data_IF_912063821966
#
_entry.id   IF_912063821966
#
_cell.length_a   1.000
_cell.length_b   1.000
_cell.length_c   1.000
_cell.angle_alpha   90.00
_cell.angle_beta   90.00
_cell.angle_gamma   90.00
#
_symmetry.space_group_name_H-M   'P 1'
#
loop_
_entity.id
_entity.type
_entity.pdbx_description
1 polymer ?
#
# COMPACT_ATOMS: atom_id res chain seq x y z
N UNK A 1 -14.91 1.02 -19.43
CA UNK A 1 -13.83 0.34 -19.68
C UNK A 1 -13.16 -0.40 -18.87
N UNK A 2 -13.13 -1.58 -19.50
CA UNK A 2 -12.84 -2.76 -17.79
C UNK A 2 -11.55 -2.89 -18.39
N UNK A 3 -10.70 -2.91 -17.05
CA UNK A 3 -8.90 -2.97 -16.58
C UNK A 3 -8.77 -4.79 -16.74
N UNK A 4 -8.00 -5.27 -17.70
CA UNK A 4 -7.89 -6.35 -17.64
C UNK A 4 -6.78 -6.69 -17.08
N UNK A 5 -6.07 -8.08 -16.29
CA UNK A 5 -4.84 -8.03 -15.98
C UNK A 5 -3.95 -7.33 -17.17
N UNK A 6 -3.00 -6.44 -16.79
CA UNK A 6 -2.01 -6.62 -18.34
C UNK A 6 -0.61 -6.72 -17.40
N UNK A 7 0.43 -6.70 -17.95
CA UNK A 7 1.49 -6.65 -17.41
C UNK A 7 2.23 -4.84 -17.17
N UNK A 8 1.48 -4.07 -17.92
CA UNK A 8 1.52 -2.62 -17.32
C UNK A 8 1.21 -2.36 -16.03
N UNK A 9 0.14 -3.06 -15.40
CA UNK A 9 0.03 -3.12 -14.08
C UNK A 9 0.57 -3.30 -13.39
N UNK A 10 1.13 -4.23 -13.54
CA UNK A 10 2.65 -4.47 -12.70
C UNK A 10 4.02 -3.98 -12.59
N UNK A 11 3.99 -3.07 -13.69
CA UNK A 11 4.70 -2.07 -13.83
C UNK A 11 4.57 -0.42 -12.79
N UNK A 12 3.26 -0.18 -12.95
CA UNK A 12 2.44 0.63 -12.25
C UNK A 12 3.01 0.67 -10.96
N UNK A 13 3.91 2.25 -10.48
CA UNK A 13 3.84 2.35 -8.93
C UNK A 13 3.05 2.32 -8.21
N UNK A 14 2.37 1.67 -6.87
CA UNK A 14 1.89 1.79 -5.51
C UNK A 14 2.00 2.74 -4.82
N UNK A 15 0.91 3.61 -4.71
CA UNK A 15 1.38 4.64 -3.64
C UNK A 15 2.37 4.81 -2.77
N UNK A 16 2.61 3.75 -2.13
CA UNK A 16 3.48 3.67 -1.43
C UNK A 16 4.89 3.23 -2.10
N UNK A 17 5.59 3.61 -3.29
CA UNK A 17 6.45 3.52 -3.81
C UNK A 17 7.04 2.52 -4.20
N UNK A 18 6.42 1.30 -3.88
CA UNK A 18 6.59 -0.05 -4.47
C UNK A 18 6.08 0.02 -6.53
N UNK A 19 6.29 -1.40 -6.69
CA UNK A 19 5.87 -1.73 -8.06
C UNK A 19 4.01 -2.68 -7.10
N UNK A 20 3.23 -2.35 -8.29
CA UNK A 20 1.65 -3.30 -7.77
C UNK A 20 2.39 -4.76 -8.02
N UNK A 21 3.23 -5.55 -9.11
CA UNK A 21 3.90 -6.09 -9.84
C UNK A 21 5.02 -7.32 -8.07
N UNK A 22 5.00 -6.48 -7.32
CA UNK A 22 5.90 -7.07 -6.77
C UNK A 22 5.38 -7.68 -5.31
N UNK A 23 4.11 -7.62 -5.25
CA UNK A 23 2.70 -8.13 -4.17
C UNK A 23 1.37 -8.74 -5.06
N UNK A 24 1.48 -8.05 -6.41
CA UNK A 24 0.60 -8.90 -6.57
C UNK A 24 0.81 -10.40 -7.76
N UNK A 25 -0.36 -11.41 -7.58
CA UNK A 25 -0.11 -12.48 -8.85
C UNK A 25 -1.17 -12.60 -9.51
N UNK A 26 -1.22 -12.72 -10.53
CA UNK A 26 -2.37 -13.25 -11.07
C UNK A 26 -3.21 -14.53 -11.06
N UNK A 27 -4.28 -14.27 -10.89
CA UNK A 27 -5.76 -15.80 -11.09
C UNK A 27 -5.99 -15.92 -11.70
N UNK A 28 -6.95 -14.95 -12.30
CA UNK A 28 -7.95 -14.75 -12.96
C UNK A 28 -7.53 -13.27 -14.17
N UNK A 29 -8.52 -13.29 -14.95
CA UNK A 29 -8.50 -12.58 -15.98
C UNK A 29 -8.82 -10.50 -15.27
N UNK A 30 -9.91 -10.96 -14.17
CA UNK A 30 -9.91 -9.57 -13.05
C UNK A 30 -9.88 -9.95 -12.04
N UNK A 31 -8.98 -10.77 -11.57
CA UNK A 31 -9.11 -11.19 -10.02
C UNK A 31 -7.26 -11.49 -9.52
N UNK A 32 -6.62 -11.04 -9.03
CA UNK A 32 -5.29 -10.87 -8.40
C UNK A 32 -5.26 -11.46 -6.88
N UNK A 33 -4.71 -12.04 -6.81
CA UNK A 33 -3.87 -12.74 -5.36
C UNK A 33 -2.32 -11.52 -4.77
N UNK A 34 -2.75 -11.13 -3.55
CA UNK A 34 -2.12 -9.93 -2.79
C UNK A 34 -0.97 -11.45 -2.22
N UNK A 35 0.02 -11.20 -2.41
CA UNK A 35 0.89 -12.00 -1.49
C UNK A 35 1.37 -12.08 -0.05
N UNK A 36 1.39 -10.81 -0.01
CA UNK A 36 1.20 -9.93 1.37
C UNK A 36 -0.01 -10.26 2.36
N UNK A 37 -0.94 -10.20 1.90
CA UNK A 37 -2.63 -10.15 2.64
C UNK A 37 -3.00 -11.73 2.53
N UNK A 38 -2.23 -12.37 1.44
CA UNK A 38 -3.03 -14.07 1.21
C UNK A 38 -4.70 -13.70 0.46
N UNK A 39 -4.93 -12.57 0.24
CA UNK A 39 -6.20 -12.36 0.02
C UNK A 39 -6.05 -12.02 -1.65
N UNK A 40 -7.78 -12.30 -2.12
CA UNK A 40 -7.99 -11.91 -3.36
C UNK A 40 -8.68 -10.67 -3.59
N UNK A 41 -7.97 -10.05 -4.81
CA UNK A 41 -8.74 -8.53 -5.33
C UNK A 41 -8.78 -8.34 -6.38
N UNK A 42 -10.35 -8.01 -6.37
CA UNK A 42 -10.89 -7.53 -7.72
C UNK A 42 -10.26 -6.83 -8.50
N UNK A 43 -9.94 -6.51 -9.69
CA UNK A 43 -9.56 -5.42 -10.17
C UNK A 43 -10.29 -4.92 -11.15
N UNK A 44 -11.42 -5.17 -11.24
CA UNK A 44 -12.41 -4.92 -12.21
C UNK A 44 -12.45 -3.17 -12.19
N UNK A 45 -12.05 -2.40 -11.05
CA UNK A 45 -12.17 -0.93 -11.09
C UNK A 45 -10.74 -0.11 -11.47
N UNK A 46 -9.53 -1.73 -11.91
CA UNK A 46 -8.17 -1.31 -11.95
C UNK A 46 -7.46 -1.06 -10.94
N UNK A 47 -6.44 0.35 -11.23
CA UNK A 47 -5.60 0.52 -10.34
C UNK A 47 -6.42 1.28 -8.57
N UNK A 48 -7.47 1.60 -8.75
CA UNK A 48 -8.34 2.46 -8.25
C UNK A 48 -8.34 1.42 -6.71
N UNK A 49 -8.86 -0.09 -7.35
CA UNK A 49 -9.28 -1.12 -6.18
C UNK A 49 -7.48 -1.58 -5.77
N UNK A 50 -6.52 -1.73 -6.51
CA UNK A 50 -5.52 -1.92 -5.98
C UNK A 50 -4.35 -0.98 -4.95
N UNK A 51 -5.20 0.28 -5.35
CA UNK A 51 -4.60 1.43 -4.61
C UNK A 51 -5.65 1.76 -2.99
N UNK A 52 -7.03 1.07 -2.91
CA UNK A 52 -7.41 0.82 -2.06
C UNK A 52 -7.20 -0.43 -1.38
N UNK A 53 -6.73 -1.50 -1.55
CA UNK A 53 -5.99 -2.54 -1.05
C UNK A 53 -4.83 -2.33 -0.29
N UNK A 54 -4.18 -1.61 -1.15
CA UNK A 54 -3.06 -1.17 -0.43
C UNK A 54 -2.68 0.24 0.79
N UNK A 55 -4.12 0.44 0.55
CA UNK A 55 -4.32 1.70 1.97
C UNK A 55 -4.77 0.66 3.12
N UNK A 56 -5.58 -0.55 2.84
CA UNK A 56 -5.92 -1.34 3.84
C UNK A 56 -5.02 -1.75 4.90
N UNK A 57 -5.57 -1.30 6.32
CA UNK A 57 -5.08 -2.34 7.28
C UNK A 57 -4.35 -3.33 7.36
N UNK A 58 -4.58 -4.24 6.86
CA UNK A 58 -4.10 -5.56 6.92
C UNK A 58 -2.69 -5.85 5.42
N UNK A 59 -2.84 -4.74 4.47
CA UNK A 59 -1.65 -4.59 3.93
C UNK A 59 -0.55 -3.75 4.36
N UNK A 60 -0.75 -2.99 5.05
CA UNK A 60 0.30 -1.93 5.92
C UNK A 60 0.43 -2.85 6.61
N UNK A 61 -0.03 -3.85 7.73
CA UNK A 61 0.28 -4.96 8.67
C UNK A 61 1.38 -6.07 8.05
N UNK A 62 0.80 -6.46 6.62
CA UNK A 62 1.54 -7.33 6.56
C UNK A 62 3.10 -7.17 5.42
N UNK A 63 2.45 -5.49 4.91
CA UNK A 63 4.10 -4.66 4.54
C UNK A 63 5.12 -4.63 5.66
N UNK A 64 4.53 -4.17 6.70
CA UNK A 64 5.23 -3.57 7.80
C UNK A 64 5.95 -5.05 9.04
N UNK A 65 5.42 -5.81 8.17
CA UNK A 65 5.73 -7.26 8.98
C UNK A 65 7.38 -7.75 8.40
N UNK A 66 7.45 -7.27 6.54
CA UNK A 66 8.50 -8.13 5.74
C UNK A 66 9.35 -6.81 6.19
N UNK A 67 8.75 -5.54 6.17
CA UNK A 67 10.05 -4.23 6.89
C UNK A 67 9.98 -4.62 8.33
N UNK A 68 11.15 -5.58 8.43
CA UNK A 68 11.39 -5.32 10.01
C UNK A 68 12.39 -4.16 10.44
N UNK A 69 11.76 -3.27 11.31
CA UNK A 69 12.38 -2.20 11.75
C UNK A 69 12.07 -0.67 11.18
N UNK A 70 10.90 -0.26 11.25
CA UNK A 70 11.20 0.86 11.09
C UNK A 70 9.88 1.70 11.48
N UNK A 71 10.35 2.26 12.66
CA UNK A 71 9.52 3.31 13.80
C UNK A 71 8.95 4.20 12.76
N UNK A 72 7.77 4.30 12.23
CA UNK A 72 6.97 5.30 11.86
C UNK A 72 5.76 5.88 12.55
N UNK A 73 5.62 5.57 14.14
CA UNK A 73 5.20 5.97 14.88
C UNK A 73 5.84 7.65 15.41
N UNK A 74 6.05 8.78 14.56
CA UNK A 74 6.45 10.10 14.91
C UNK A 74 5.43 11.09 13.67
N UNK A 75 4.33 11.26 13.98
CA UNK A 75 4.37 12.62 12.92
C UNK A 75 3.17 13.67 13.60
N UNK A 76 2.89 13.36 14.60
CA UNK A 76 1.78 14.65 15.48
C UNK A 76 2.59 14.47 17.40
N UNK A 77 3.78 14.86 17.49
CA UNK A 77 3.97 15.46 18.44
C UNK A 77 5.09 16.45 18.30
N UNK A 78 4.45 17.92 17.81
CA UNK A 78 5.73 18.49 17.96
C UNK A 78 4.90 20.33 18.03
N UNK A 79 3.96 20.17 19.11
CA UNK A 79 3.72 22.09 19.08
C UNK A 79 3.59 21.91 20.54
N UNK A 80 4.39 23.01 20.92
CA UNK A 80 4.55 23.53 21.91
C UNK A 80 5.57 23.44 23.50
N UNK A 81 7.00 24.26 22.51
CA UNK A 81 8.07 24.15 23.76
C UNK A 81 8.74 25.71 23.52
N UNK A 82 7.99 26.76 22.57
CA UNK A 82 8.38 27.86 22.92
C UNK A 82 7.58 29.04 23.57
N UNK A 83 7.23 28.33 24.95
CA UNK A 83 7.08 30.22 25.99
C UNK A 83 7.95 29.39 27.17
N UNK A 84 8.30 30.31 27.64
CA UNK A 84 9.43 30.95 29.22
C UNK A 84 10.51 30.92 29.27
N UNK A 85 11.50 30.85 27.89
CA UNK A 85 12.91 31.63 28.72
C UNK A 85 12.87 32.69 27.91
N UNK A 86 12.91 33.87 28.31
CA UNK A 86 13.34 35.34 27.97
C UNK A 86 12.65 36.03 28.87
N UNK A 87 14.12 35.92 29.95
CA UNK A 87 14.03 36.62 31.11
C UNK A 87 13.88 38.30 31.19
#
# INVERSE_FOLDING_TARGET
MVLHYSDDLLKTPDPNGGKFGDWIVKKDTFNVTCRLCKSNVCIKEGEKALAKHSSSAKHHKAKGAQAGTGNIFQAFAQQDAKQREYK
#
